data_IF_128098486385
#
_entry.id   IF_128098486385
#
_cell.length_a   1.000
_cell.length_b   1.000
_cell.length_c   1.000
_cell.angle_alpha   90.00
_cell.angle_beta   90.00
_cell.angle_gamma   90.00
#
_symmetry.space_group_name_H-M   'P 1'
#
loop_
_entity.id
_entity.type
_entity.pdbx_description
1 polymer ?
#
# COMPACT_ATOMS: atom_id res chain seq x y z
N UNK A 1 14.17 14.35 20.05
CA UNK A 1 13.63 14.89 18.53
C UNK A 1 12.85 16.30 18.61
N UNK A 2 12.81 16.87 18.21
CA UNK A 2 11.74 18.46 18.50
C UNK A 2 10.41 18.09 17.98
N UNK A 3 9.54 18.20 18.77
CA UNK A 3 8.31 17.95 18.55
C UNK A 3 7.66 18.68 17.07
N UNK A 4 7.07 17.98 16.43
CA UNK A 4 6.85 17.99 15.05
C UNK A 4 6.07 19.71 14.91
N UNK A 5 5.18 20.18 16.45
CA UNK A 5 5.06 21.16 16.11
C UNK A 5 5.75 22.58 16.15
N UNK A 6 7.20 22.15 16.03
CA UNK A 6 8.02 23.55 15.84
C UNK A 6 8.13 23.52 14.21
N UNK A 7 8.16 22.77 13.65
CA UNK A 7 8.06 22.61 11.82
C UNK A 7 6.89 23.09 11.42
N UNK A 8 5.95 22.34 12.07
CA UNK A 8 4.56 22.64 11.48
C UNK A 8 4.61 24.38 11.84
N UNK A 9 4.87 24.63 13.17
CA UNK A 9 4.74 26.38 13.16
C UNK A 9 5.39 27.23 12.00
N UNK A 10 6.72 26.74 11.97
CA UNK A 10 7.31 27.13 11.03
C UNK A 10 6.65 27.11 9.77
N UNK A 11 6.54 26.14 9.03
CA UNK A 11 5.65 26.03 8.65
C UNK A 11 4.53 27.10 8.01
N UNK A 12 3.91 26.89 9.01
CA UNK A 12 2.42 27.77 9.12
C UNK A 12 2.77 29.58 8.78
N UNK A 13 3.82 29.73 9.84
CA UNK A 13 4.50 31.35 9.57
C UNK A 13 4.43 31.41 8.35
N UNK A 14 5.73 30.82 7.53
CA UNK A 14 5.86 30.76 6.34
C UNK A 14 4.28 31.02 5.56
N UNK A 15 3.56 30.16 5.60
CA UNK A 15 2.26 29.66 4.88
C UNK A 15 1.39 31.01 4.69
N UNK A 16 1.45 31.68 6.17
CA UNK A 16 0.37 33.04 6.31
C UNK A 16 1.24 33.85 5.74
N UNK A 17 2.43 34.45 5.60
CA UNK A 17 3.28 35.19 4.83
C UNK A 17 3.31 35.68 3.50
N UNK A 18 2.51 34.80 2.75
CA UNK A 18 1.98 34.53 1.35
C UNK A 18 3.30 34.90 0.78
N UNK A 19 4.11 34.69 1.20
CA UNK A 19 5.70 34.74 0.09
C UNK A 19 5.40 33.69 -1.21
N UNK A 20 4.31 32.97 -1.04
CA UNK A 20 4.34 31.68 -1.89
C UNK A 20 5.10 32.15 -3.38
N UNK A 21 4.43 33.07 -4.02
CA UNK A 21 4.99 33.45 -5.32
C UNK A 21 6.15 33.88 -5.48
N UNK A 22 6.87 34.26 -4.59
CA UNK A 22 8.15 34.72 -4.67
C UNK A 22 9.26 33.49 -4.21
N UNK A 23 8.79 32.38 -3.83
CA UNK A 23 9.47 31.07 -4.24
C UNK A 23 10.18 30.76 -4.79
N UNK A 24 9.27 30.62 -6.34
CA UNK A 24 9.58 30.57 -7.86
C UNK A 24 10.47 31.48 -8.00
N UNK A 25 10.91 32.33 -7.17
CA UNK A 25 11.95 33.18 -8.10
C UNK A 25 13.29 32.99 -6.52
N UNK A 26 13.19 32.70 -5.80
CA UNK A 26 14.03 32.57 -4.76
C UNK A 26 14.86 31.40 -5.26
N UNK A 27 16.70 31.62 -5.37
CA UNK A 27 17.15 30.54 -5.91
C UNK A 27 17.40 28.86 -5.38
N UNK A 28 17.15 29.14 -3.43
CA UNK A 28 17.32 27.86 -3.51
C UNK A 28 15.80 27.60 -2.19
N UNK A 29 15.80 26.38 -2.40
CA UNK A 29 14.37 25.71 -1.65
C UNK A 29 14.64 26.23 -0.38
N UNK A 30 13.58 27.03 0.80
CA UNK A 30 14.00 27.02 2.15
C UNK A 30 14.22 25.57 2.92
N UNK A 31 13.71 25.06 2.39
CA UNK A 31 13.59 23.42 3.57
C UNK A 31 14.85 22.36 2.56
N UNK A 32 15.43 22.95 1.69
CA UNK A 32 16.86 22.09 0.75
C UNK A 32 17.60 21.28 2.39
N UNK A 33 17.78 22.21 3.71
CA UNK A 33 18.80 21.58 4.63
C UNK A 33 18.00 21.01 5.58
N UNK A 34 16.36 20.71 5.57
CA UNK A 34 15.49 20.07 6.41
C UNK A 34 16.05 18.44 5.85
N UNK A 35 16.09 17.64 6.77
CA UNK A 35 16.41 15.84 6.92
C UNK A 35 15.43 15.24 6.47
N UNK A 36 14.80 14.28 5.54
CA UNK A 36 14.42 13.40 4.80
C UNK A 36 13.27 13.13 5.36
N UNK A 37 13.26 12.71 6.56
CA UNK A 37 12.23 12.73 7.60
C UNK A 37 11.42 13.62 8.19
N UNK A 38 11.82 15.12 7.84
CA UNK A 38 11.08 16.17 8.88
C UNK A 38 10.27 16.61 7.03
N UNK A 39 10.83 16.48 6.05
CA UNK A 39 10.06 16.68 4.65
C UNK A 39 9.22 15.26 4.61
N UNK A 40 9.42 14.45 4.99
CA UNK A 40 8.06 13.76 4.44
C UNK A 40 6.84 13.66 5.85
N UNK A 41 7.07 14.32 7.07
CA UNK A 41 6.40 14.86 7.90
C UNK A 41 5.91 15.90 7.41
N UNK A 42 6.12 16.84 7.32
CA UNK A 42 5.75 18.21 6.72
C UNK A 42 4.55 18.09 5.15
N UNK A 43 5.07 16.81 4.14
CA UNK A 43 3.89 16.64 3.01
C UNK A 43 3.50 15.63 3.71
N UNK A 44 3.18 14.55 4.80
CA UNK A 44 2.00 14.37 5.16
C UNK A 44 0.67 15.08 5.89
N UNK A 45 1.70 16.33 6.48
CA UNK A 45 0.93 17.69 7.45
C UNK A 45 -0.21 18.18 6.41
N UNK A 46 0.84 18.48 5.36
CA UNK A 46 0.34 19.22 3.85
C UNK A 46 -0.95 18.35 3.56
N UNK A 47 -0.93 17.12 3.30
CA UNK A 47 -1.99 16.36 2.74
C UNK A 47 -3.09 16.45 3.54
N UNK A 48 -3.03 16.26 5.21
CA UNK A 48 -3.87 16.30 5.97
C UNK A 48 -4.80 17.06 6.82
N UNK A 49 -4.27 18.48 6.90
CA UNK A 49 -3.89 19.69 7.03
C UNK A 49 -5.30 20.55 6.32
N UNK A 50 -6.21 20.68 6.46
CA UNK A 50 -7.48 21.59 6.12
C UNK A 50 -7.49 22.81 5.80
N UNK A 51 -6.58 23.12 6.72
CA UNK A 51 -5.65 24.82 6.90
C UNK A 51 -4.83 24.96 5.69
N UNK A 52 -4.11 24.02 5.81
CA UNK A 52 -3.37 24.52 4.26
C UNK A 52 -3.66 24.24 2.66
N UNK A 53 -4.85 24.89 2.16
CA UNK A 53 -5.14 24.72 0.94
C UNK A 53 -4.55 25.23 0.01
N UNK A 54 -2.81 25.48 -0.44
CA UNK A 54 -2.42 25.61 -1.77
C UNK A 54 -1.25 24.48 -1.93
N UNK A 55 -1.24 24.08 -2.77
CA UNK A 55 -0.83 22.73 -3.67
C UNK A 55 0.74 23.24 -4.15
N UNK A 56 0.85 24.59 -4.23
CA UNK A 56 2.34 25.17 -4.21
C UNK A 56 3.13 24.77 -3.10
N UNK A 57 2.83 24.53 -1.92
CA UNK A 57 4.01 24.15 -0.91
C UNK A 57 4.37 22.69 -0.87
N UNK A 58 2.70 21.85 -1.04
CA UNK A 58 3.19 21.07 -1.78
C UNK A 58 4.04 20.05 -2.74
N UNK A 59 4.07 20.77 -3.57
CA UNK A 59 4.75 20.83 -4.99
C UNK A 59 6.42 21.27 -4.65
N UNK A 60 6.60 22.35 -3.28
CA UNK A 60 8.26 22.60 -3.12
C UNK A 60 8.64 21.86 -1.77
N UNK A 61 8.07 20.64 -1.77
CA UNK A 61 8.18 20.24 -0.54
C UNK A 61 8.87 19.01 -1.28
N UNK A 62 8.16 18.78 -2.23
CA UNK A 62 8.49 17.25 -3.35
C UNK A 62 9.68 17.53 -4.36
N UNK A 63 9.67 18.93 -4.49
CA UNK A 63 11.37 19.02 -5.43
C UNK A 63 12.47 19.42 -4.64
N UNK A 64 12.21 19.07 -3.32
CA UNK A 64 13.67 19.37 -2.09
C UNK A 64 14.33 17.79 -2.83
N UNK A 65 13.47 16.82 -3.20
CA UNK A 65 14.41 15.35 -3.94
C UNK A 65 14.87 14.72 -2.70
N UNK A 66 14.48 14.58 -1.02
CA UNK A 66 14.54 13.98 -0.52
C UNK A 66 13.72 12.31 -0.30
N UNK A 67 12.59 12.36 -0.57
CA UNK A 67 11.56 11.90 -0.32
C UNK A 67 11.49 10.15 -0.30
N UNK A 68 11.71 9.15 0.59
CA UNK A 68 11.94 8.02 0.58
C UNK A 68 10.49 7.76 0.46
N UNK A 69 9.70 8.04 1.95
CA UNK A 69 8.39 8.02 1.87
C UNK A 69 6.82 8.70 1.15
N UNK A 70 6.37 8.42 0.55
CA UNK A 70 5.50 9.98 -0.08
C UNK A 70 4.06 9.22 0.18
N UNK A 71 3.17 9.64 1.09
CA UNK A 71 2.11 9.32 1.86
C UNK A 71 0.87 10.69 1.44
N UNK A 72 0.31 10.16 1.04
CA UNK A 72 -0.91 10.64 0.24
C UNK A 72 -2.58 10.64 1.14
N UNK A 73 -2.52 11.33 1.79
CA UNK A 73 -4.35 11.44 2.18
C UNK A 73 -4.62 12.45 1.31
N UNK A 74 -5.78 12.39 0.66
CA UNK A 74 -6.79 13.35 -0.11
C UNK A 74 -8.06 13.75 -0.05
N UNK A 75 -8.09 14.80 1.47
CA UNK A 75 -9.64 15.33 1.09
C UNK A 75 -9.61 17.11 0.48
N UNK A 76 -8.14 17.45 0.03
CA UNK A 76 -7.94 18.93 0.06
C UNK A 76 -7.91 19.34 -1.43
N UNK A 77 -7.11 18.57 -2.15
CA UNK A 77 -6.47 18.87 -3.45
C UNK A 77 -6.66 18.33 -4.42
N UNK A 78 -7.76 17.55 -4.39
CA UNK A 78 -8.11 16.09 -5.99
C UNK A 78 -7.60 16.42 -6.83
N UNK A 79 -8.44 17.42 -7.50
CA UNK A 79 -8.30 18.20 -9.21
C UNK A 79 -6.63 18.02 -9.13
N UNK A 80 -5.93 19.24 -8.60
CA UNK A 80 -4.79 19.25 -9.10
C UNK A 80 -3.75 18.32 -8.54
N UNK A 81 -4.20 17.14 -8.09
CA UNK A 81 -3.46 15.85 -7.64
C UNK A 81 -3.16 15.34 -8.64
N UNK A 82 -4.25 15.13 -9.10
CA UNK A 82 -4.40 13.84 -10.14
C UNK A 82 -3.94 14.16 -11.31
N UNK A 83 -3.97 15.82 -11.84
CA UNK A 83 -3.16 16.26 -12.98
C UNK A 83 -2.09 16.21 -12.41
N UNK A 84 -1.22 16.67 -11.75
CA UNK A 84 0.10 17.17 -11.62
C UNK A 84 0.85 16.58 -10.92
N UNK A 85 0.41 15.44 -9.87
CA UNK A 85 1.50 14.63 -9.23
C UNK A 85 1.86 14.01 -10.05
N UNK A 86 1.14 13.05 -11.02
CA UNK A 86 1.72 12.16 -12.16
C UNK A 86 3.41 13.03 -13.07
N UNK A 87 2.76 13.91 -13.10
CA UNK A 87 4.04 14.86 -13.70
C UNK A 87 5.01 15.10 -12.71
N UNK A 88 4.37 15.54 -11.65
CA UNK A 88 5.63 15.33 -10.62
C UNK A 88 6.35 14.38 -10.08
N UNK A 89 5.90 13.30 -10.00
CA UNK A 89 6.21 11.89 -10.04
C UNK A 89 7.28 11.72 -10.99
N UNK A 90 7.31 12.23 -12.19
CA UNK A 90 8.58 12.02 -13.20
C UNK A 90 9.69 13.23 -13.05
N UNK A 91 9.52 13.99 -12.26
CA UNK A 91 10.37 15.03 -11.72
C UNK A 91 11.00 14.48 -11.07
N UNK A 92 12.96 15.05 -11.59
CA UNK A 92 14.25 14.61 -10.10
C UNK A 92 13.59 14.56 -9.05
N UNK A 93 12.85 15.00 -8.47
CA UNK A 93 12.55 15.53 -7.02
C UNK A 93 11.99 14.21 -6.44
N UNK A 94 11.58 13.20 -7.14
CA UNK A 94 10.71 11.94 -6.93
C UNK A 94 11.48 11.07 -7.00
N UNK A 95 12.47 10.80 -7.35
CA UNK A 95 13.31 9.69 -8.01
C UNK A 95 13.74 8.77 -6.77
N UNK A 96 14.06 9.31 -5.28
CA UNK A 96 14.41 8.53 -4.15
C UNK A 96 12.69 8.33 -3.59
N UNK A 97 11.98 7.84 -3.92
CA UNK A 97 11.06 7.81 -3.48
C UNK A 97 10.74 5.74 -3.27
N UNK A 98 10.72 5.41 -2.36
CA UNK A 98 10.44 3.56 -2.37
C UNK A 98 9.10 3.14 -1.54
N UNK A 99 8.42 3.65 -1.30
CA UNK A 99 7.16 3.84 -0.60
C UNK A 99 5.98 4.54 -0.72
N UNK A 100 5.29 4.29 -1.61
CA UNK A 100 4.08 5.05 -2.03
C UNK A 100 2.97 4.63 -1.16
N UNK A 101 2.39 5.72 -0.30
CA UNK A 101 0.48 5.44 0.13
C UNK A 101 0.01 6.07 -0.19
N UNK A 102 -1.22 5.93 -0.77
CA UNK A 102 -2.09 6.56 -1.44
C UNK A 102 -3.45 6.30 -0.72
N UNK A 103 -4.01 7.39 0.42
CA UNK A 103 -5.36 7.18 0.92
C UNK A 103 -5.98 8.33 0.27
N UNK A 104 -6.66 7.67 -0.91
CA UNK A 104 -7.97 8.46 -1.10
C UNK A 104 -9.05 7.86 -0.36
N UNK A 105 -9.57 9.07 0.54
CA UNK A 105 -10.97 9.11 1.41
C UNK A 105 -11.82 10.07 0.63
N UNK A 106 -11.94 9.27 -1.12
CA UNK A 106 -12.86 9.96 -1.48
C UNK A 106 -14.55 9.63 -1.42
N UNK A 107 -15.36 10.21 -1.54
CA UNK A 107 -16.41 9.92 -2.02
C UNK A 107 -16.90 9.32 -3.10
N UNK A 108 -16.65 9.87 -4.43
CA UNK A 108 -16.57 9.70 -5.60
C UNK A 108 -16.30 8.59 -5.70
N UNK A 109 -16.64 8.13 -7.06
CA UNK A 109 -16.33 6.62 -7.57
C UNK A 109 -15.56 7.01 -8.84
N UNK A 110 -14.36 7.11 -8.45
CA UNK A 110 -13.11 7.74 -9.32
C UNK A 110 -12.43 6.85 -9.52
N UNK A 111 -12.66 5.30 -9.81
CA UNK A 111 -11.30 4.24 -10.37
C UNK A 111 -10.72 4.65 -11.47
N UNK A 112 -10.52 5.69 -11.98
CA UNK A 112 -10.24 6.26 -13.70
C UNK A 112 -8.37 7.17 -12.93
N UNK A 113 -9.25 7.86 -11.76
CA UNK A 113 -7.74 8.48 -11.17
C UNK A 113 -6.72 7.31 -11.46
N UNK A 114 -6.62 5.99 -10.20
CA UNK A 114 -5.68 5.56 -9.74
C UNK A 114 -5.52 5.21 -11.01
N UNK A 115 -5.44 4.56 -12.10
CA UNK A 115 -5.48 3.83 -13.34
C UNK A 115 -4.71 5.20 -13.84
N UNK A 116 -5.14 5.77 -13.84
CA UNK A 116 -4.60 7.25 -15.09
C UNK A 116 -3.23 7.39 -14.15
N UNK A 117 -2.94 7.51 -12.43
CA UNK A 117 -1.70 7.65 -11.71
C UNK A 117 -0.88 6.31 -12.16
N UNK A 118 -1.05 5.28 -11.91
CA UNK A 118 -0.57 3.92 -12.36
C UNK A 118 -0.30 3.96 -13.25
N UNK A 119 -0.70 4.59 -14.36
CA UNK A 119 0.26 4.67 -15.88
C UNK A 119 0.99 5.45 -16.20
N UNK A 120 1.49 6.41 -15.20
CA UNK A 120 2.47 7.18 -14.89
C UNK A 120 3.77 7.02 -14.02
N UNK A 121 3.18 6.18 -12.80
CA UNK A 121 3.62 5.25 -12.10
C UNK A 121 5.29 4.72 -12.84
N UNK A 122 5.08 3.82 -14.13
CA UNK A 122 5.94 3.07 -14.59
C UNK A 122 7.42 4.06 -15.31
N UNK A 123 6.86 5.32 -15.64
CA UNK A 123 7.64 6.20 -16.14
C UNK A 123 8.86 7.09 -15.07
N UNK A 124 8.78 6.56 -14.17
CA UNK A 124 9.30 6.80 -12.78
C UNK A 124 10.35 5.18 -12.94
N UNK A 125 11.62 5.03 -13.65
CA UNK A 125 11.93 4.03 -13.76
C UNK A 125 13.34 3.45 -12.40
N UNK A 126 12.95 4.63 -11.53
CA UNK A 126 13.45 4.47 -9.80
C UNK A 126 12.35 3.58 -8.77
N UNK A 127 10.86 4.39 -9.33
CA UNK A 127 9.95 3.59 -8.57
C UNK A 127 9.87 1.96 -8.93
N UNK A 128 10.43 2.02 -10.41
CA UNK A 128 10.48 0.05 -10.42
C UNK A 128 11.55 -0.72 -10.27
N UNK A 129 12.22 -0.14 -9.13
CA UNK A 129 13.09 -0.99 -8.47
C UNK A 129 12.87 -1.24 -6.82
N UNK A 130 12.52 -2.13 -6.73
CA UNK A 130 12.14 -1.81 -5.04
C UNK A 130 11.07 -1.08 -3.96
N UNK A 131 10.07 -0.69 -4.94
CA UNK A 131 8.89 -0.29 -4.06
C UNK A 131 8.14 -0.79 -3.60
N UNK A 132 7.54 -0.25 -2.25
CA UNK A 132 6.78 -0.57 -1.70
C UNK A 132 5.17 0.25 -2.17
N UNK A 133 4.29 -0.36 -2.39
CA UNK A 133 2.73 0.35 -2.59
C UNK A 133 1.69 0.15 -2.07
N UNK A 134 1.34 1.03 -1.03
CA UNK A 134 0.14 0.65 -0.15
C UNK A 134 -1.20 1.39 -0.99
N UNK A 135 -1.97 1.09 -0.69
CA UNK A 135 -3.11 1.81 -1.52
C UNK A 135 -4.70 1.23 -0.50
N UNK A 136 -4.90 2.71 0.28
CA UNK A 136 -6.14 2.57 1.12
C UNK A 136 -7.25 3.07 0.38
N UNK A 137 -8.55 1.91 0.44
CA UNK A 137 -9.59 2.44 -0.94
C UNK A 137 -10.47 2.15 0.31
N UNK A 138 -11.57 2.78 -0.27
CA UNK A 138 -12.96 2.51 -0.07
C UNK A 138 -13.85 1.59 -1.09
N UNK A 139 -13.01 2.79 -2.30
CA UNK A 139 -13.86 1.86 -3.84
C UNK A 139 -12.95 0.19 -4.36
N UNK A 140 -13.20 0.08 -5.13
CA UNK A 140 -12.25 -1.33 -5.77
C UNK A 140 -11.19 -0.83 -6.66
N UNK A 141 -10.05 -1.76 -5.97
CA UNK A 141 -8.64 -1.20 -6.89
C UNK A 141 -8.21 -2.37 -7.43
N UNK A 142 -8.19 -2.00 -9.05
CA UNK A 142 -8.00 -3.27 -10.07
C UNK A 142 -6.67 -3.37 -9.86
N UNK A 143 -6.47 -4.52 -9.36
CA UNK A 143 -4.75 -5.32 -9.10
C UNK A 143 -4.05 -5.39 -10.66
N UNK A 144 -4.81 -6.05 -11.50
CA UNK A 144 -4.41 -6.26 -12.77
C UNK A 144 -3.87 -5.10 -13.44
N UNK A 145 -4.33 -3.88 -13.36
CA UNK A 145 -3.72 -2.44 -13.69
C UNK A 145 -2.35 -2.04 -13.09
N UNK A 146 -2.52 -2.49 -11.36
CA UNK A 146 -1.09 -2.33 -10.90
C UNK A 146 -0.29 -3.04 -11.65
N UNK A 147 -0.48 -4.73 -11.54
CA UNK A 147 0.23 -5.16 -12.22
C UNK A 147 0.88 -5.09 -13.28
N UNK A 148 -0.01 -4.39 -13.90
CA UNK A 148 0.58 -4.04 -15.28
C UNK A 148 1.24 -3.09 -15.64
N UNK A 149 1.40 -1.90 -14.54
CA UNK A 149 1.88 -1.11 -14.77
C UNK A 149 3.40 -1.07 -13.78
N UNK A 150 3.13 -1.56 -12.48
CA UNK A 150 3.92 -1.70 -11.49
C UNK A 150 4.50 -3.17 -11.19
N UNK A 151 5.25 -3.69 -12.63
CA UNK A 151 5.20 -4.80 -12.38
C UNK A 151 6.82 -5.37 -11.56
N UNK A 152 7.52 -4.57 -11.10
CA UNK A 152 8.72 -4.67 -10.34
C UNK A 152 8.34 -4.58 -8.83
N UNK A 153 7.20 -4.65 -8.48
CA UNK A 153 6.45 -4.14 -7.40
C UNK A 153 6.90 -5.08 -6.33
N UNK A 154 7.71 -4.78 -5.19
CA UNK A 154 8.26 -5.83 -3.72
C UNK A 154 7.57 -5.85 -2.91
N UNK A 155 6.42 -4.83 -2.33
CA UNK A 155 5.30 -5.06 -1.62
C UNK A 155 4.17 -4.20 -1.93
N UNK A 156 3.09 -5.17 -1.89
CA UNK A 156 1.48 -4.42 -1.91
C UNK A 156 0.80 -4.51 -1.24
N UNK A 157 0.16 -3.71 -0.53
CA UNK A 157 -0.97 -3.61 0.52
C UNK A 157 -2.34 -3.00 -0.19
N UNK A 158 -3.19 -3.72 -0.03
CA UNK A 158 -4.33 -2.71 -0.36
C UNK A 158 -5.29 -3.21 1.33
N UNK A 159 -5.90 -1.61 1.64
CA UNK A 159 -6.57 -1.91 2.62
C UNK A 159 -8.02 -1.27 2.25
N UNK A 160 -8.74 -1.91 1.74
CA UNK A 160 -10.04 -1.93 0.84
C UNK A 160 -10.86 -2.71 0.10
N UNK A 161 -11.72 -2.86 -0.58
CA UNK A 161 -11.48 -3.59 -2.13
C UNK A 161 -10.90 -4.04 -3.05
N UNK A 162 -9.72 -4.88 -3.49
CA UNK A 162 -9.13 -5.02 -4.77
C UNK A 162 -10.40 -5.69 -5.55
N UNK A 163 -9.98 -5.78 -6.75
CA UNK A 163 -10.58 -6.14 -7.70
C UNK A 163 -9.80 -6.57 -9.24
N UNK A 164 -10.59 -7.60 -9.88
CA UNK A 164 -9.78 -8.09 -11.46
C UNK A 164 -10.58 -7.55 -12.13
N UNK A 165 -10.70 -6.69 -13.15
CA UNK A 165 -11.17 -6.53 -14.52
C UNK A 165 -10.79 -7.99 -15.14
N UNK A 166 -12.02 -8.50 -15.75
CA UNK A 166 -12.48 -9.44 -16.63
C UNK A 166 -12.07 -9.21 -18.12
N UNK A 167 -11.16 -8.33 -18.39
CA UNK A 167 -10.68 -8.05 -20.03
C UNK A 167 -9.13 -8.24 -20.31
N UNK A 168 -8.70 -8.87 -19.24
CA UNK A 168 -7.02 -8.67 -19.24
C UNK A 168 -6.75 -10.22 -19.49
N UNK A 169 -6.01 -10.30 -20.77
CA UNK A 169 -4.75 -11.71 -21.15
C UNK A 169 -3.48 -11.77 -19.84
N UNK A 170 -3.63 -12.97 -19.58
CA UNK A 170 -3.08 -13.89 -18.96
C UNK A 170 -1.26 -13.58 -18.55
N UNK A 171 -1.12 -11.93 -19.50
CA UNK A 171 0.28 -11.96 -19.55
C UNK A 171 0.92 -10.75 -18.50
N UNK A 172 0.42 -10.48 -17.28
CA UNK A 172 0.65 -9.91 -16.24
C UNK A 172 1.16 -10.11 -14.96
N UNK A 173 2.76 -10.42 -14.87
CA UNK A 173 3.47 -10.99 -13.63
C UNK A 173 3.63 -9.71 -13.02
N UNK A 174 3.32 -10.04 -11.42
CA UNK A 174 4.77 -9.41 -10.61
C UNK A 174 5.51 -9.68 -10.59
N UNK A 175 6.81 -9.90 -11.05
CA UNK A 175 7.95 -10.10 -11.12
C UNK A 175 8.36 -10.55 -9.84
N UNK A 176 8.56 -9.27 -9.21
CA UNK A 176 9.02 -8.74 -7.76
C UNK A 176 8.43 -9.22 -6.54
N UNK A 177 6.89 -9.31 -6.83
CA UNK A 177 6.57 -9.23 -5.68
C UNK A 177 6.23 -10.40 -4.45
N UNK A 178 6.85 -9.32 -3.47
CA UNK A 178 7.33 -10.58 -2.18
C UNK A 178 6.71 -11.01 -0.96
N UNK A 179 5.18 -9.54 -1.23
CA UNK A 179 4.55 -9.48 -0.17
C UNK A 179 3.29 -8.76 -0.30
N UNK A 180 2.35 -9.47 0.16
CA UNK A 180 0.59 -8.42 -0.21
C UNK A 180 0.26 -8.65 1.14
N UNK A 181 -0.34 -7.94 1.37
CA UNK A 181 -2.08 -7.59 2.52
C UNK A 181 -3.35 -6.90 2.41
N UNK A 182 -3.94 -8.00 2.59
CA UNK A 182 -5.48 -7.47 1.94
C UNK A 182 -6.80 -8.09 2.22
N UNK A 183 -8.00 -7.47 1.69
CA UNK A 183 -8.84 -8.19 2.10
C UNK A 183 -9.32 -8.80 0.42
N UNK A 184 -8.70 -10.25 0.17
CA UNK A 184 -9.85 -10.87 -0.77
C UNK A 184 -10.61 -11.55 -0.80
N UNK A 185 -11.07 -11.48 -2.01
CA UNK A 185 -11.99 -12.50 -2.29
C UNK A 185 -11.60 -13.60 -3.34
N UNK A 186 -12.37 -14.64 -3.46
CA UNK A 186 -12.23 -16.09 -4.23
C UNK A 186 -11.38 -15.35 -5.72
N UNK A 187 -11.94 -14.42 -6.41
CA UNK A 187 -11.63 -14.17 -7.55
C UNK A 187 -10.11 -13.86 -7.51
N UNK A 188 -9.77 -13.15 -6.71
CA UNK A 188 -8.59 -12.39 -6.02
C UNK A 188 -7.29 -13.54 -5.92
N UNK A 189 -8.11 -13.76 -4.79
CA UNK A 189 -6.81 -14.55 -4.81
C UNK A 189 -6.26 -15.69 -5.61
N UNK A 190 -7.58 -16.51 -6.02
CA UNK A 190 -6.62 -17.27 -7.68
C UNK A 190 -5.43 -16.09 -8.56
N UNK A 191 -6.34 -15.27 -8.91
CA UNK A 191 -5.62 -14.14 -9.41
C UNK A 191 -4.00 -13.71 -8.96
N UNK A 192 -3.81 -13.54 -7.99
CA UNK A 192 -2.28 -13.68 -7.08
C UNK A 192 -1.76 -15.01 -7.39
N UNK A 193 -2.15 -16.03 -7.15
CA UNK A 193 -1.51 -17.63 -7.42
C UNK A 193 -1.47 -17.64 -8.85
N UNK A 194 -2.07 -17.10 -10.03
CA UNK A 194 -2.24 -17.06 -11.11
C UNK A 194 -0.71 -16.36 -11.48
N UNK A 195 -0.28 -14.93 -11.04
CA UNK A 195 0.28 -14.12 -11.72
C UNK A 195 1.57 -13.56 -10.73
N UNK A 196 1.85 -14.52 -9.43
CA UNK A 196 2.43 -14.10 -8.51
C UNK A 196 3.57 -15.30 -8.78
N UNK A 197 4.61 -15.28 -9.02
CA UNK A 197 5.71 -16.75 -8.59
C UNK A 197 6.41 -16.17 -7.41
N UNK A 198 6.88 -15.51 -7.28
CA UNK A 198 8.09 -15.20 -6.40
C UNK A 198 7.50 -14.79 -4.51
N UNK A 199 5.97 -15.27 -4.61
CA UNK A 199 5.29 -14.67 -3.58
C UNK A 199 5.94 -15.18 -2.00
N UNK A 200 6.52 -14.46 -0.97
CA UNK A 200 7.18 -15.10 0.11
C UNK A 200 5.96 -14.75 1.15
N UNK A 201 5.48 -13.51 1.24
CA UNK A 201 5.06 -12.97 2.88
C UNK A 201 2.97 -12.85 2.02
N UNK A 202 1.84 -13.80 2.76
CA UNK A 202 1.04 -13.40 2.23
C UNK A 202 -0.07 -13.07 3.60
N UNK A 203 -0.62 -11.91 3.45
CA UNK A 203 -1.14 -11.59 4.32
C UNK A 203 -3.42 -11.75 4.04
N UNK A 204 -3.90 -12.17 4.52
CA UNK A 204 -5.28 -12.58 4.07
C UNK A 204 -6.12 -12.31 5.57
N UNK A 205 -7.20 -11.21 5.27
CA UNK A 205 -8.13 -10.80 6.16
C UNK A 205 -9.23 -11.01 5.78
N UNK A 206 -10.10 -11.94 6.97
CA UNK A 206 -11.65 -12.19 6.42
C UNK A 206 -11.67 -13.52 4.77
N UNK A 207 -10.78 -14.51 5.22
CA UNK A 207 -10.81 -14.97 4.39
C UNK A 207 -11.70 -16.07 4.12
N UNK A 208 -12.63 -16.05 4.92
CA UNK A 208 -14.27 -17.02 5.06
C UNK A 208 -14.47 -17.92 3.44
N UNK A 209 -13.91 -17.41 1.90
CA UNK A 209 -14.27 -17.63 0.87
C UNK A 209 -12.68 -19.01 0.32
N UNK A 210 -11.67 -19.00 1.77
CA UNK A 210 -10.58 -19.37 1.48
C UNK A 210 -10.90 -20.82 2.09
N UNK A 211 -11.33 -22.08 1.67
CA UNK A 211 -11.76 -23.55 1.96
C UNK A 211 -10.90 -24.49 1.53
N UNK A 212 -10.90 -25.59 1.60
CA UNK A 212 -10.16 -26.34 1.12
C UNK A 212 -10.33 -27.46 -0.28
N UNK A 213 -11.41 -26.53 -0.82
CA UNK A 213 -11.91 -26.89 -2.48
C UNK A 213 -11.13 -26.20 -2.96
N UNK A 214 -10.89 -24.82 -2.58
CA UNK A 214 -10.57 -22.95 -3.39
C UNK A 214 -9.07 -23.87 -3.32
N UNK A 215 -8.14 -24.13 -1.68
CA UNK A 215 -6.82 -24.74 -1.94
C UNK A 215 -6.68 -25.39 -3.17
N UNK A 216 -7.39 -26.55 -3.34
CA UNK A 216 -7.03 -27.77 -3.98
C UNK A 216 -7.59 -26.94 -5.30
N UNK A 217 -8.21 -26.10 -5.69
CA UNK A 217 -8.28 -25.57 -7.40
C UNK A 217 -7.01 -24.82 -7.85
N UNK A 218 -6.31 -24.26 -6.49
CA UNK A 218 -5.03 -23.33 -6.59
C UNK A 218 -4.32 -24.59 -7.12
N UNK A 219 -4.25 -25.09 -6.51
CA UNK A 219 -2.64 -26.10 -6.55
C UNK A 219 -3.06 -27.00 -7.76
N UNK A 220 -4.63 -27.84 -8.90
CA UNK A 220 -4.44 -28.34 -9.50
C UNK A 220 -3.84 -27.61 -10.52
N UNK A 221 -4.56 -26.21 -10.50
CA UNK A 221 -3.72 -25.02 -11.88
C UNK A 221 -2.21 -24.89 -11.73
N UNK A 222 -1.81 -25.03 -10.23
CA UNK A 222 -0.10 -24.96 -10.01
C UNK A 222 0.36 -25.89 -9.17
N UNK A 223 0.63 -26.73 -8.96
CA UNK A 223 1.36 -27.48 -8.00
C UNK A 223 2.40 -26.98 -7.11
N UNK A 224 2.86 -25.97 -7.34
CA UNK A 224 3.92 -25.18 -7.17
C UNK A 224 3.56 -24.05 -6.04
N UNK A 225 2.49 -23.60 -6.21
CA UNK A 225 1.92 -22.21 -5.65
C UNK A 225 2.46 -21.80 -4.63
N UNK A 226 2.55 -22.52 -3.59
CA UNK A 226 2.37 -22.50 -2.09
C UNK A 226 4.71 -22.64 -1.98
N UNK A 227 5.24 -23.08 -2.62
CA UNK A 227 6.56 -23.34 -2.27
C UNK A 227 7.60 -22.30 -2.13
N UNK A 228 7.38 -21.24 -2.79
CA UNK A 228 7.96 -20.22 -2.37
C UNK A 228 7.40 -19.19 -1.25
N UNK A 229 6.43 -20.01 -0.39
CA UNK A 229 5.63 -18.57 0.51
C UNK A 229 6.02 -18.95 1.97
N UNK A 230 6.84 -18.52 2.26
CA UNK A 230 7.90 -18.02 3.71
C UNK A 230 6.88 -17.67 4.65
N UNK A 231 5.35 -16.83 4.54
CA UNK A 231 4.83 -16.50 5.78
C UNK A 231 3.43 -16.51 5.22
N UNK A 232 2.54 -17.09 5.63
CA UNK A 232 1.10 -16.96 5.75
C UNK A 232 0.57 -16.65 6.42
N UNK A 233 -0.22 -15.38 6.17
CA UNK A 233 -1.08 -14.83 7.65
C UNK A 233 -2.42 -14.69 7.23
N UNK A 234 -3.34 -15.65 8.21
CA UNK A 234 -5.13 -15.77 7.39
C UNK A 234 -6.23 -15.61 8.97
N UNK A 235 -6.96 -14.70 8.68
CA UNK A 235 -7.94 -14.54 9.44
C UNK A 235 -9.45 -14.96 8.89
N UNK A 236 -10.13 -15.49 9.78
CA UNK A 236 -11.52 -15.69 9.46
C UNK A 236 -11.31 -16.97 7.81
N UNK A 237 -10.70 -17.67 8.13
CA UNK A 237 -10.73 -18.81 7.10
C UNK A 237 -11.85 -20.13 7.39
N UNK A 238 -11.99 -20.81 6.27
CA UNK A 238 -12.84 -21.89 6.33
C UNK A 238 -11.71 -23.45 5.70
N UNK A 239 -10.76 -23.08 5.70
CA UNK A 239 -9.48 -24.21 5.68
C UNK A 239 -9.42 -24.96 6.75
N UNK A 240 -9.57 -26.87 6.38
CA UNK A 240 -9.79 -27.90 7.68
C UNK A 240 -8.17 -28.34 7.98
N UNK A 241 -8.37 -28.88 8.65
CA UNK A 241 -7.08 -29.45 9.57
C UNK A 241 -6.37 -30.10 8.29
N UNK A 242 -6.48 -30.76 7.56
CA UNK A 242 -6.57 -31.68 6.35
C UNK A 242 -6.05 -30.51 5.38
N UNK A 243 -6.44 -29.67 4.96
CA UNK A 243 -6.02 -28.71 4.69
C UNK A 243 -4.79 -27.86 4.49
N UNK A 244 -4.80 -27.70 5.64
CA UNK A 244 -3.16 -27.34 6.68
C UNK A 244 -2.19 -27.70 6.22
N UNK A 245 -2.37 -29.52 6.19
CA UNK A 245 -1.41 -30.40 5.86
C UNK A 245 -0.79 -30.24 4.27
N UNK A 246 -1.31 -29.66 3.66
CA UNK A 246 -1.12 -29.49 2.17
C UNK A 246 -0.04 -28.30 1.92
N UNK A 247 0.22 -27.14 3.01
CA UNK A 247 1.00 -26.36 3.28
C UNK A 247 2.46 -26.93 3.36
N UNK A 248 3.38 -27.29 2.60
CA UNK A 248 4.33 -28.29 3.11
C UNK A 248 5.38 -27.58 3.60
N UNK A 249 5.82 -28.35 4.79
CA UNK A 249 6.77 -28.22 5.69
C UNK A 249 6.75 -27.31 6.59
N UNK A 250 5.87 -26.53 6.79
CA UNK A 250 5.47 -25.36 7.85
C UNK A 250 4.91 -25.46 9.25
N UNK A 251 5.05 -24.80 10.19
CA UNK A 251 4.35 -25.59 11.41
C UNK A 251 3.31 -24.35 11.21
N UNK A 252 1.88 -24.69 11.35
CA UNK A 252 0.92 -23.82 11.57
C UNK A 252 1.11 -23.31 13.04
N UNK A 253 1.04 -22.32 13.25
CA UNK A 253 0.36 -21.69 14.39
C UNK A 253 -1.03 -21.02 14.66
N UNK A 254 -2.22 -22.34 14.87
CA UNK A 254 -3.72 -21.75 15.23
C UNK A 254 -3.55 -20.80 16.30
N UNK A 255 -3.88 -19.52 15.97
CA UNK A 255 -4.23 -19.06 17.44
C UNK A 255 -6.13 -19.18 17.52
N UNK A 256 -6.42 -20.45 17.93
CA UNK A 256 -7.67 -20.28 18.22
C UNK A 256 -8.18 -19.12 19.58
N UNK A 257 -8.95 -18.43 19.77
CA UNK A 257 -8.82 -17.72 21.14
C UNK A 257 -10.50 -18.96 21.97
N UNK A 258 -9.66 -19.60 22.08
CA UNK A 258 -10.52 -20.90 23.14
C UNK A 258 -9.66 -20.82 24.40
N UNK A 259 -10.07 -20.23 25.92
CA UNK A 259 -9.33 -20.39 26.71
C UNK A 259 -8.49 -21.43 26.66
N UNK A 260 -7.30 -21.35 27.05
CA UNK A 260 -6.29 -22.10 27.80
C UNK A 260 -5.10 -21.19 27.60
N UNK A 261 -4.23 -21.25 28.61
CA UNK A 261 -3.21 -20.14 28.98
C UNK A 261 -1.71 -20.85 28.67
N UNK A 262 -0.47 -20.27 27.73
CA UNK A 262 0.70 -19.71 27.86
C UNK A 262 1.40 -19.63 27.11
N UNK A 263 1.29 -17.94 26.94
CA UNK A 263 2.31 -17.31 26.80
C UNK A 263 2.83 -17.23 25.14
N UNK A 264 2.43 -16.12 24.62
CA UNK A 264 3.57 -15.18 23.26
C UNK A 264 2.95 -14.21 22.95
N UNK A 265 4.16 -13.39 22.85
CA UNK A 265 3.72 -11.69 23.54
C UNK A 265 3.18 -11.32 21.77
N UNK A 266 2.29 -10.59 21.10
CA UNK A 266 2.30 -10.08 19.82
C UNK A 266 2.03 -8.71 20.60
N UNK A 267 2.58 -7.22 20.46
CA UNK A 267 1.86 -5.90 20.60
C UNK A 267 0.94 -5.48 20.43
N UNK A 268 -0.13 -4.60 20.87
CA UNK A 268 -0.87 -4.04 20.35
C UNK A 268 -2.20 -3.94 19.61
N UNK A 269 -3.15 -3.96 19.38
CA UNK A 269 -4.54 -3.42 21.28
C UNK A 269 -5.55 -3.77 21.14
N UNK A 270 -6.08 -3.67 21.91
CA UNK A 270 -7.44 -4.36 22.33
C UNK A 270 -8.65 -3.80 22.00
N UNK A 271 -9.48 -4.21 20.97
CA UNK A 271 -10.97 -3.66 21.46
C UNK A 271 -12.12 -5.21 20.79
N UNK A 272 -12.90 -5.35 22.31
CA UNK A 272 -13.83 -6.54 22.21
C UNK A 272 -15.00 -6.29 21.17
N UNK A 273 -15.40 -7.38 20.49
CA UNK A 273 -16.81 -7.40 19.84
C UNK A 273 -16.54 -8.88 19.19
N UNK A 274 -17.49 -9.84 20.22
CA UNK A 274 -18.17 -11.11 19.93
C UNK A 274 -18.17 -11.89 18.80
N UNK A 275 -16.94 -12.43 17.87
CA UNK A 275 -17.31 -13.45 17.26
C UNK A 275 -15.93 -14.64 17.11
N UNK A 276 -16.12 -15.59 17.09
CA UNK A 276 -14.77 -16.66 17.06
C UNK A 276 -14.06 -16.25 15.97
N UNK A 277 -12.95 -15.58 16.46
CA UNK A 277 -11.75 -15.40 14.81
C UNK A 277 -10.84 -16.23 14.98
N UNK A 278 -10.72 -17.22 13.77
CA UNK A 278 -9.86 -17.81 14.03
C UNK A 278 -8.38 -17.10 13.14
N UNK A 279 -7.53 -16.98 13.84
CA UNK A 279 -6.31 -16.55 13.48
C UNK A 279 -5.12 -17.62 13.36
N UNK A 280 -4.43 -17.58 12.07
CA UNK A 280 -3.75 -18.78 11.28
C UNK A 280 -2.19 -18.19 11.28
N UNK A 281 -1.26 -18.04 11.93
CA UNK A 281 -0.19 -18.11 11.32
C UNK A 281 0.70 -19.17 10.81
N UNK A 282 1.36 -19.27 9.65
CA UNK A 282 2.28 -20.25 8.77
C UNK A 282 3.23 -19.81 8.68
N UNK A 283 4.23 -20.44 9.41
CA UNK A 283 5.67 -19.94 8.78
C UNK A 283 6.47 -21.25 8.47
#
# INVERSE_FOLDING_TARGET
MPPISLYESLFYSNYRTDKTEHWSEEKENPFSRLPPRIVELLVEFCGTSQKIRKFSYFRMLLSIGKLRKLKLCFPVFFTDICIVLPQMLTEKGCINIKVLELDPNFENDESEWLEKLLQKLPLMESLCTNTHLCIVSRHDVPVNAISKYCFNLEYLKIIGNATVCDSIKSSYNFRMLKKTGNKFNQRKLCFVFQNVRNLKELQFHNAAVFDDLRLQEILNRDPLAFNHLDKVFMRDYMISREGFRIFPGRRCKSHHSIHQVKSFQCGCTNRFFGRDKRIATIC
#
